data_IF_952919657432
#
_entry.id   IF_952919657432
#
_cell.length_a   1.000
_cell.length_b   1.000
_cell.length_c   1.000
_cell.angle_alpha   90.00
_cell.angle_beta   90.00
_cell.angle_gamma   90.00
#
_symmetry.space_group_name_H-M   'P 1'
#
loop_
_entity.id
_entity.type
_entity.pdbx_description
1 polymer ?
#
# COMPACT_ATOMS: atom_id res chain seq x y z
N UNK A 1 -9.08 2.13 -13.08
CA UNK A 1 -8.49 1.51 -12.26
C UNK A 1 -9.21 0.47 -11.78
N UNK A 2 -10.63 0.13 -11.68
CA UNK A 2 -11.13 -0.71 -11.20
C UNK A 2 -11.08 -2.15 -12.34
N UNK A 3 -10.77 -2.30 -13.38
CA UNK A 3 -10.76 -2.94 -14.64
C UNK A 3 -9.66 -3.41 -14.74
N UNK A 4 -8.36 -2.40 -14.16
CA UNK A 4 -7.00 -2.77 -14.29
C UNK A 4 -6.86 -4.14 -13.27
N UNK A 5 -7.22 -3.79 -12.07
CA UNK A 5 -7.56 -4.78 -10.84
C UNK A 5 -8.15 -6.05 -10.94
N UNK A 6 -9.06 -6.04 -11.89
CA UNK A 6 -9.98 -6.91 -12.75
C UNK A 6 -8.90 -7.77 -13.27
N UNK A 7 -8.45 -7.38 -14.28
CA UNK A 7 -7.60 -7.95 -15.21
C UNK A 7 -6.25 -8.67 -14.92
N UNK A 8 -5.53 -7.67 -13.61
CA UNK A 8 -4.44 -8.02 -13.32
C UNK A 8 -4.19 -8.92 -12.03
N UNK A 9 -5.13 -8.82 -10.95
CA UNK A 9 -5.42 -9.86 -10.09
C UNK A 9 -6.46 -10.97 -10.43
N UNK A 10 -7.38 -10.97 -10.78
CA UNK A 10 -8.22 -11.90 -11.29
C UNK A 10 -8.16 -12.79 -12.52
N UNK A 11 -7.96 -12.37 -13.33
CA UNK A 11 -7.82 -13.02 -14.63
C UNK A 11 -6.20 -13.29 -14.76
N UNK A 12 -5.23 -12.29 -14.16
CA UNK A 12 -3.98 -13.07 -14.96
C UNK A 12 -3.61 -13.71 -13.45
N UNK A 13 -4.17 -13.82 -12.48
CA UNK A 13 -3.61 -14.05 -11.07
C UNK A 13 -2.47 -13.48 -10.28
N UNK A 14 -2.06 -12.19 -10.67
CA UNK A 14 -1.19 -11.38 -10.69
C UNK A 14 -1.11 -10.82 -8.25
N UNK A 15 -0.22 -11.71 -7.58
CA UNK A 15 -0.25 -11.35 -6.60
C UNK A 15 -0.42 -9.62 -6.04
N UNK A 16 -1.31 -9.27 -5.50
CA UNK A 16 -1.53 -8.13 -4.70
C UNK A 16 -0.55 -6.96 -4.95
N UNK A 17 1.18 -7.41 -4.18
CA UNK A 17 2.43 -6.90 -4.64
C UNK A 17 2.95 -6.99 -6.03
N UNK A 18 2.57 -7.96 -6.92
CA UNK A 18 3.54 -7.88 -8.55
C UNK A 18 1.94 -6.98 -8.86
N UNK A 19 0.88 -6.62 -8.27
CA UNK A 19 0.09 -5.68 -8.53
C UNK A 19 0.35 -4.22 -8.49
N UNK A 20 0.88 -3.65 -6.96
CA UNK A 20 1.11 -2.29 -7.02
C UNK A 20 2.58 -2.21 -7.99
N UNK A 21 3.26 -3.12 -8.13
CA UNK A 21 4.36 -2.91 -8.67
C UNK A 21 4.18 -2.90 -10.47
N UNK A 22 2.88 -2.98 -10.91
CA UNK A 22 2.91 -3.13 -12.51
C UNK A 22 2.06 -1.30 -12.15
N UNK A 23 1.31 -0.73 -11.60
CA UNK A 23 0.28 0.48 -11.19
C UNK A 23 0.94 1.29 -10.75
N UNK A 24 2.32 1.44 -10.03
CA UNK A 24 3.52 2.38 -8.87
C UNK A 24 4.51 2.26 -9.31
N UNK A 25 4.68 1.46 -10.57
CA UNK A 25 6.21 0.81 -11.17
C UNK A 25 7.32 1.75 -10.64
N UNK A 26 8.61 1.33 -10.09
CA UNK A 26 9.79 1.41 -10.31
C UNK A 26 10.61 2.17 -11.44
N UNK A 27 11.34 3.18 -10.92
CA UNK A 27 12.21 3.67 -12.48
C UNK A 27 12.64 2.60 -13.09
N UNK A 28 13.68 2.77 -14.17
CA UNK A 28 14.45 1.77 -14.80
C UNK A 28 15.64 1.46 -14.31
N UNK A 29 15.83 2.98 -13.58
CA UNK A 29 16.93 3.07 -12.63
C UNK A 29 17.46 2.33 -11.14
N UNK A 30 15.78 2.31 -10.79
CA UNK A 30 15.69 1.42 -9.60
C UNK A 30 15.55 0.29 -9.86
N UNK A 31 15.05 0.02 -10.83
CA UNK A 31 15.27 -1.57 -11.74
C UNK A 31 16.68 -2.36 -11.85
N UNK A 32 17.76 -1.40 -12.53
CA UNK A 32 19.12 -1.80 -12.81
C UNK A 32 19.71 -1.89 -11.40
N UNK A 33 19.57 -1.83 -10.61
CA UNK A 33 20.30 -1.71 -9.05
C UNK A 33 19.73 -2.45 -8.13
N UNK A 34 18.70 -3.10 -8.44
CA UNK A 34 17.72 -4.41 -8.14
C UNK A 34 18.91 -5.89 -8.58
N UNK A 35 18.67 -7.02 -7.35
CA UNK A 35 19.16 -8.13 -7.58
C UNK A 35 18.69 -9.25 -8.64
N UNK A 36 19.84 -9.79 -9.55
CA UNK A 36 19.12 -10.19 -10.59
C UNK A 36 17.56 -10.46 -11.25
N UNK A 37 17.37 -11.22 -9.83
CA UNK A 37 15.79 -11.84 -9.80
C UNK A 37 14.96 -10.61 -9.90
N UNK A 38 14.66 -9.42 -8.47
CA UNK A 38 13.94 -8.86 -9.02
C UNK A 38 13.87 -7.73 -9.73
N UNK A 39 15.00 -7.92 -10.34
CA UNK A 39 15.34 -7.07 -11.97
C UNK A 39 14.83 -7.72 -12.88
N UNK A 40 14.74 -8.82 -13.42
CA UNK A 40 13.83 -9.71 -13.76
C UNK A 40 12.55 -9.74 -14.44
N UNK A 41 12.50 -9.57 -12.91
CA UNK A 41 10.52 -9.59 -12.70
C UNK A 41 9.94 -8.16 -12.93
N UNK A 42 10.81 -7.14 -12.27
CA UNK A 42 10.46 -5.87 -12.76
C UNK A 42 10.40 -5.22 -14.06
N UNK A 43 11.77 -6.10 -14.72
CA UNK A 43 11.77 -5.88 -16.11
C UNK A 43 10.63 -6.60 -16.97
N UNK A 44 10.13 -7.78 -16.49
CA UNK A 44 9.04 -8.31 -17.34
C UNK A 44 7.92 -7.62 -17.68
N UNK A 45 7.51 -7.34 -15.79
CA UNK A 45 6.18 -6.45 -15.76
C UNK A 45 6.09 -5.46 -16.27
N UNK A 46 7.31 -4.36 -16.48
CA UNK A 46 7.85 -2.96 -17.20
C UNK A 46 7.16 -3.35 -18.34
N UNK A 47 7.76 -4.28 -19.04
CA UNK A 47 7.79 -4.45 -20.36
C UNK A 47 6.41 -4.77 -20.70
N UNK A 48 5.68 -5.81 -20.12
CA UNK A 48 4.41 -6.56 -20.63
C UNK A 48 3.38 -5.40 -20.02
N UNK A 49 3.12 -5.01 -19.12
CA UNK A 49 1.92 -4.12 -18.41
C UNK A 49 2.09 -2.27 -18.59
N UNK A 50 3.15 -1.92 -18.97
CA UNK A 50 3.79 -0.77 -19.06
C UNK A 50 2.81 0.68 -19.38
N UNK A 51 1.20 -0.25 -20.29
CA UNK A 51 0.31 0.56 -20.19
C UNK A 51 -0.84 0.81 -19.30
N UNK A 52 -0.23 -0.04 -17.84
CA UNK A 52 -1.04 -0.22 -16.76
C UNK A 52 -0.31 0.79 -15.80
N UNK A 53 0.89 1.53 -16.33
CA UNK A 53 1.05 2.31 -15.49
C UNK A 53 -0.01 3.46 -14.65
N UNK A 54 0.06 4.09 -13.37
CA UNK A 54 -0.15 4.84 -13.20
C UNK A 54 0.55 6.11 -12.98
N UNK A 55 -0.05 6.86 -14.03
CA UNK A 55 1.35 8.58 -14.38
C UNK A 55 0.14 9.32 -13.54
N UNK A 56 0.89 9.92 -11.93
CA UNK A 56 0.49 10.93 -11.52
C UNK A 56 -0.09 11.00 -10.00
N UNK A 57 -0.83 11.95 -9.26
CA UNK A 57 -0.99 11.48 -7.57
C UNK A 57 -2.16 10.41 -7.82
N UNK A 58 -2.20 9.10 -6.82
CA UNK A 58 -3.39 8.57 -6.73
C UNK A 58 -3.13 7.67 -5.25
N UNK A 59 -4.19 7.27 -4.63
CA UNK A 59 -4.59 6.81 -3.38
C UNK A 59 -5.88 5.93 -3.54
N UNK A 60 -5.49 4.56 -3.38
CA UNK A 60 -6.39 3.50 -3.77
C UNK A 60 -6.23 2.41 -2.65
N UNK A 61 -8.05 1.97 -2.36
CA UNK A 61 -8.62 1.46 -1.64
C UNK A 61 -9.01 0.06 -2.25
N UNK A 62 -8.69 -1.38 -2.61
CA UNK A 62 -8.96 -2.50 -3.02
C UNK A 62 -9.46 -3.13 -2.25
N UNK A 63 -10.62 -4.00 -2.10
CA UNK A 63 -11.07 -5.27 -1.25
C UNK A 63 -11.77 -6.26 -2.46
N UNK A 64 -11.38 -7.43 -2.29
CA UNK A 64 -12.23 -8.63 -2.26
C UNK A 64 -12.78 -8.93 -0.74
N UNK A 65 -13.43 -10.84 -1.15
CA UNK A 65 -13.98 -11.61 0.15
C UNK A 65 -12.80 -11.79 1.26
N UNK A 66 -11.65 -11.65 0.52
CA UNK A 66 -10.49 -12.77 1.77
C UNK A 66 -9.49 -11.23 1.67
N UNK A 67 -9.60 -10.14 1.37
CA UNK A 67 -8.22 -9.29 1.50
C UNK A 67 -8.84 -7.99 1.33
N UNK A 68 -8.25 -7.04 1.71
CA UNK A 68 -8.02 -5.33 1.61
C UNK A 68 -6.81 -4.68 1.71
N UNK A 69 -6.01 -4.00 0.54
CA UNK A 69 -4.99 -3.42 0.13
C UNK A 69 -5.52 -2.35 -0.23
N UNK A 70 -4.41 -1.24 0.54
CA UNK A 70 -4.32 0.54 0.48
C UNK A 70 -2.91 -0.05 -0.32
N UNK A 71 -3.20 1.35 -1.28
CA UNK A 71 -2.06 1.89 -1.90
C UNK A 71 -1.92 3.20 -2.65
N UNK A 72 -0.71 3.82 -2.58
CA UNK A 72 -0.14 4.81 -2.54
C UNK A 72 0.66 5.29 -3.56
N UNK A 73 0.50 6.16 -4.33
CA UNK A 73 1.64 6.37 -5.92
C UNK A 73 3.11 6.37 -5.33
N UNK A 74 3.88 6.01 -6.04
CA UNK A 74 5.29 6.30 -6.06
C UNK A 74 6.07 7.40 -5.30
N UNK A 75 5.95 8.49 -5.28
CA UNK A 75 6.03 9.99 -4.80
C UNK A 75 5.30 10.03 -3.20
N UNK A 76 4.43 9.48 -3.11
CA UNK A 76 3.02 9.53 -2.24
C UNK A 76 2.94 11.25 -2.03
N UNK A 77 2.14 11.59 -3.60
CA UNK A 77 1.22 13.04 -3.56
C UNK A 77 -0.07 12.54 -3.32
N UNK A 78 -0.61 11.95 -2.88
CA UNK A 78 -1.34 11.54 -2.24
C UNK A 78 -1.38 10.92 -0.31
N UNK A 79 -2.09 11.41 0.28
CA UNK A 79 -1.70 11.08 1.72
C UNK A 79 -2.42 9.62 1.78
N UNK A 80 -2.13 9.01 2.71
CA UNK A 80 -2.52 7.33 3.29
C UNK A 80 -2.35 7.12 4.40
N UNK A 81 -3.11 7.32 5.51
CA UNK A 81 -2.74 6.71 6.58
C UNK A 81 -3.48 5.47 7.04
N UNK A 82 -2.86 4.57 7.58
CA UNK A 82 -3.06 3.36 8.26
C UNK A 82 -3.01 2.92 9.69
N UNK A 83 -4.28 2.44 10.12
CA UNK A 83 -4.41 2.25 11.63
C UNK A 83 -4.64 0.78 11.75
N UNK A 84 -3.89 -0.10 13.22
CA UNK A 84 -5.22 -1.33 13.58
C UNK A 84 -5.51 -1.03 14.99
N UNK A 85 -6.94 -1.64 15.11
CA UNK A 85 -7.03 -1.60 16.36
C UNK A 85 -8.13 -3.29 16.66
N UNK A 86 -7.34 -3.74 17.56
CA UNK A 86 -7.64 -5.64 18.01
C UNK A 86 -7.59 -6.01 16.60
N UNK A 87 -8.48 -6.48 16.09
CA UNK A 87 -8.79 -7.63 14.62
C UNK A 87 -9.19 -6.68 13.27
N UNK A 88 -8.75 -5.32 13.96
CA UNK A 88 -9.47 -4.35 12.81
C UNK A 88 -8.50 -3.28 11.98
N UNK A 89 -8.03 -3.33 10.52
CA UNK A 89 -7.74 -2.41 9.98
C UNK A 89 -8.20 -1.37 9.09
N UNK A 90 -7.71 0.14 9.02
CA UNK A 90 -8.54 1.48 9.01
C UNK A 90 -7.24 1.52 7.89
N UNK A 91 -7.88 2.57 6.82
CA UNK A 91 -7.40 3.13 5.78
C UNK A 91 -8.13 4.36 4.95
N UNK A 92 -7.21 5.49 5.82
CA UNK A 92 -7.51 6.69 5.18
C UNK A 92 -7.11 7.82 4.76
N UNK A 93 -7.49 8.68 4.05
CA UNK A 93 -6.41 10.25 4.06
C UNK A 93 -6.10 10.81 4.58
N UNK A 94 -6.49 10.77 6.57
CA UNK A 94 -5.92 11.61 7.00
C UNK A 94 -6.35 10.69 8.73
N UNK A 95 -5.55 10.71 9.45
CA UNK A 95 -5.50 10.06 10.99
C UNK A 95 -6.85 10.64 11.41
N UNK A 96 -7.27 11.85 11.74
CA UNK A 96 -8.48 11.98 12.28
C UNK A 96 -9.89 11.27 11.96
N UNK A 97 -9.80 11.01 10.48
CA UNK A 97 -10.71 10.06 10.46
C UNK A 97 -10.87 8.82 10.98
N UNK A 98 -9.59 8.12 11.23
CA UNK A 98 -9.85 6.62 11.57
C UNK A 98 -10.16 7.23 13.31
N UNK A 99 -9.28 8.16 13.95
CA UNK A 99 -9.31 8.53 15.45
C UNK A 99 -10.99 8.77 15.74
N UNK A 100 -11.48 9.20 14.76
CA UNK A 100 -13.05 9.20 14.79
C UNK A 100 -13.85 8.26 15.08
N UNK A 101 -13.68 6.99 14.42
CA UNK A 101 -14.30 5.81 14.03
C UNK A 101 -13.55 4.25 15.34
N UNK A 102 -12.42 5.10 15.63
CA UNK A 102 -11.59 4.17 17.03
C UNK A 102 -10.54 5.19 17.48
N UNK A 103 -11.18 5.44 18.62
CA UNK A 103 -10.25 6.76 19.15
C UNK A 103 -8.67 6.02 19.74
N UNK A 104 -8.80 5.06 20.11
CA UNK A 104 -7.72 4.35 20.50
C UNK A 104 -7.08 3.24 19.24
N UNK A 105 -5.76 3.34 19.25
CA UNK A 105 -5.31 2.39 18.30
C UNK A 105 -3.93 1.88 18.50
N UNK A 106 -3.90 0.40 18.15
CA UNK A 106 -2.44 -0.22 18.42
C UNK A 106 -1.00 0.37 17.52
N UNK A 107 -2.07 0.63 16.35
CA UNK A 107 -0.59 1.20 15.47
C UNK A 107 -1.21 1.90 14.78
N UNK A 108 -0.41 2.92 14.27
CA UNK A 108 -0.41 4.11 13.10
C UNK A 108 0.49 4.24 12.49
N UNK A 109 0.53 4.24 10.91
CA UNK A 109 1.35 4.88 10.45
C UNK A 109 0.91 5.39 8.82
N UNK A 110 1.97 5.50 8.17
CA UNK A 110 1.74 6.27 6.93
C UNK A 110 2.83 5.26 5.76
N UNK A 111 2.03 4.37 5.02
CA UNK A 111 3.36 3.92 3.97
C UNK A 111 4.41 4.26 2.74
N UNK A 112 4.95 3.99 2.20
CA UNK A 112 6.32 4.58 1.26
C UNK A 112 5.32 4.38 0.53
N UNK A 113 5.68 5.37 -0.57
CA UNK A 113 4.67 5.41 -2.01
C UNK A 113 5.26 4.34 -2.68
N UNK A 114 4.60 3.98 -3.55
CA UNK A 114 4.77 2.38 -4.28
C UNK A 114 4.32 1.28 -3.23
N UNK A 115 4.52 1.31 -2.20
CA UNK A 115 4.20 0.53 -0.69
C UNK A 115 3.15 0.27 -0.99
N UNK A 116 2.32 -1.32 -1.26
CA UNK A 116 1.04 -1.68 -0.96
C UNK A 116 0.96 -1.95 0.41
N UNK A 117 -0.21 -1.87 1.54
CA UNK A 117 -0.50 -2.32 2.68
C UNK A 117 -1.43 -3.56 2.56
N UNK A 118 -1.47 -4.14 3.07
CA UNK A 118 -2.32 -5.40 2.32
C UNK A 118 -2.60 -6.30 3.87
N UNK A 119 -3.80 -6.46 4.11
CA UNK A 119 -5.00 -6.85 5.08
C UNK A 119 -5.42 -8.11 4.63
N UNK A 120 -5.35 -9.42 5.37
CA UNK A 120 -5.90 -10.75 4.48
C UNK A 120 -7.01 -11.10 5.58
N UNK A 121 -8.17 -12.02 5.24
CA UNK A 121 -8.91 -12.52 6.74
C UNK A 121 -7.99 -13.21 7.47
N UNK A 122 -8.00 -12.41 9.13
CA UNK A 122 -7.53 -13.13 10.61
C UNK A 122 -5.76 -13.05 9.89
N UNK A 123 -5.32 -11.64 9.22
CA UNK A 123 -3.84 -11.83 9.27
C UNK A 123 -3.94 -10.07 9.33
N UNK A 124 -3.58 -9.42 10.00
CA UNK A 124 -3.19 -8.19 10.20
C UNK A 124 -1.87 -7.40 9.29
N UNK A 125 -1.68 -6.50 8.78
CA UNK A 125 -0.75 -5.66 7.91
C UNK A 125 0.04 -5.41 9.49
N UNK A 126 1.30 -5.37 9.63
CA UNK A 126 2.06 -5.05 10.39
C UNK A 126 3.13 -4.07 9.72
N UNK A 127 3.12 -2.93 10.14
CA UNK A 127 4.48 -2.01 10.12
C UNK A 127 5.80 -2.15 9.97
N UNK A 128 6.46 -1.97 8.56
CA UNK A 128 7.64 -2.53 8.32
C UNK A 128 8.02 -1.30 9.49
N UNK A 129 9.82 -1.51 9.54
CA UNK A 129 10.41 -1.24 10.98
C UNK A 129 10.78 0.17 10.49
N UNK A 130 10.90 0.79 9.30
CA UNK A 130 11.09 1.59 8.87
C UNK A 130 10.18 2.95 8.41
N UNK A 131 8.69 2.46 8.70
CA UNK A 131 7.59 3.39 9.00
C UNK A 131 6.98 3.35 10.09
N UNK A 132 7.46 2.89 11.08
CA UNK A 132 6.89 3.02 12.58
C UNK A 132 7.72 4.37 12.90
N UNK A 133 6.85 5.14 12.88
CA UNK A 133 6.59 6.96 13.52
C UNK A 133 6.90 6.35 14.63
N UNK A 134 8.21 6.50 15.04
CA UNK A 134 7.52 6.65 17.50
C UNK A 134 7.24 7.92 18.05
N UNK A 135 5.69 7.43 17.85
CA UNK A 135 4.72 8.34 18.49
C UNK A 135 4.35 8.06 19.60
N UNK A 136 5.44 8.23 20.60
CA UNK A 136 5.35 7.79 22.17
C UNK A 136 4.91 9.75 22.70
N UNK A 137 5.03 10.46 21.69
CA UNK A 137 4.55 11.54 21.60
C UNK A 137 3.09 12.31 21.85
N UNK A 138 1.87 11.68 20.90
CA UNK A 138 0.83 11.85 20.95
C UNK A 138 -0.27 11.04 22.45
N UNK A 139 0.70 10.40 23.46
CA UNK A 139 -0.15 10.20 24.44
C UNK A 139 -0.23 11.08 25.40
N UNK A 140 0.31 12.11 25.59
CA UNK A 140 0.59 13.12 26.04
C UNK A 140 -0.31 14.89 25.99
N UNK A 141 -1.32 14.19 24.73
CA UNK A 141 -1.95 15.60 24.37
C UNK A 141 -3.51 14.90 24.50
N UNK A 142 -3.92 14.60 25.25
CA UNK A 142 -4.93 14.00 25.33
C UNK A 142 -5.40 13.84 26.94
N UNK A 143 -4.55 14.47 27.96
CA UNK A 143 -4.95 14.84 29.64
C UNK A 143 -5.19 15.63 29.78
#
# INVERSE_FOLDING_TARGET
>A
MAYAVDLLMRRHGLSPELFADVVAAPLWSEIDRMNDNDKAVHTALRSTYGGLLMNGPFAIVVANRNMMMALTDRIRLRPLTCGTNGSRVYFSSEEAAIRFVSPELDNVWTPMGGVPVISRLGELPMPSSSTLRDFACCREAAK
#
